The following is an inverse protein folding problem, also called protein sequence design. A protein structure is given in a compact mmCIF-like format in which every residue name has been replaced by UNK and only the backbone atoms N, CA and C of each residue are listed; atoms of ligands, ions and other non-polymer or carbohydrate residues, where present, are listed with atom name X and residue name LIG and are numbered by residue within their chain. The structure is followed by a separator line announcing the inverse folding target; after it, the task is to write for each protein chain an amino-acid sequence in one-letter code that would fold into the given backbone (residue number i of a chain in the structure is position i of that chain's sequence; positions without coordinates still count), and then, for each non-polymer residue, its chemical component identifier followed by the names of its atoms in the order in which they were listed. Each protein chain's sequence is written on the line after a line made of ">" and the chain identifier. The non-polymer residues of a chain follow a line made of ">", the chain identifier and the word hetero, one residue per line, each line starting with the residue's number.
data_IF_839879328278
#
_entry.id   IF_839879328278
#
_cell.length_a   1.000
_cell.length_b   1.000
_cell.length_c   1.000
_cell.angle_alpha   90.00
_cell.angle_beta   90.00
_cell.angle_gamma   90.00
#
_symmetry.space_group_name_H-M   'P 1'
#
loop_
_entity.id
_entity.type
_entity.pdbx_description
1 polymer ?
#
# COMPACT_ATOMS: atom_id res chain seq x y z
N UNK A 1 13.49 5.28 7.49
CA UNK A 1 12.56 4.26 7.47
C UNK A 1 11.56 4.41 6.44
N UNK A 2 11.48 2.95 5.88
CA UNK A 2 10.54 3.06 4.88
C UNK A 2 9.13 3.59 4.75
N UNK A 3 8.27 3.99 3.89
CA UNK A 3 6.89 4.49 3.92
C UNK A 3 5.70 3.59 3.20
N UNK A 4 4.94 3.76 3.17
CA UNK A 4 3.61 2.49 2.43
C UNK A 4 3.95 2.66 1.18
N UNK A 5 4.39 3.57 0.41
CA UNK A 5 4.48 3.55 -1.37
C UNK A 5 5.76 2.91 -1.15
N UNK A 6 7.15 2.99 -0.88
CA UNK A 6 8.25 2.56 -1.02
C UNK A 6 7.96 0.90 -0.73
N UNK A 7 7.24 0.58 0.00
CA UNK A 7 7.27 -1.03 0.19
C UNK A 7 5.99 -1.54 -0.83
N UNK A 8 5.21 -0.29 -1.35
CA UNK A 8 4.00 -1.03 -2.38
C UNK A 8 4.93 -0.83 -3.56
N UNK A 9 5.99 -0.01 -3.62
CA UNK A 9 6.83 0.28 -5.13
C UNK A 9 7.87 -0.99 -5.18
N UNK A 10 8.53 -1.36 -4.04
CA UNK A 10 9.56 -2.36 -4.01
C UNK A 10 8.41 -3.97 -4.55
N UNK A 11 7.06 -4.05 -3.74
CA UNK A 11 6.84 -5.08 -4.18
C UNK A 11 6.02 -5.46 -5.85
N UNK A 12 5.53 -4.02 -6.24
CA UNK A 12 4.81 -3.79 -7.69
C UNK A 12 6.09 -3.89 -8.83
N UNK A 13 7.58 -3.92 -8.60
CA UNK A 13 8.60 -4.00 -9.56
C UNK A 13 9.36 -5.22 -8.56
N UNK A 14 8.83 -6.11 -7.95
CA UNK A 14 9.75 -7.41 -7.76
C UNK A 14 9.50 -8.45 -9.61
N UNK A 15 10.10 -8.74 -9.24
CA UNK A 15 10.38 -9.98 -10.70
C UNK A 15 9.40 -11.13 -9.66
N UNK A 16 8.31 -11.74 -10.74
CA UNK A 16 7.47 -12.72 -10.70
C UNK A 16 8.10 -13.84 -9.13
N UNK A 17 9.14 -13.86 -9.58
CA UNK A 17 10.04 -15.32 -9.15
C UNK A 17 10.43 -15.12 -7.31
N UNK A 18 10.05 -13.57 -7.08
CA UNK A 18 10.22 -12.59 -5.59
C UNK A 18 9.11 -13.39 -4.77
N UNK A 19 9.82 -13.71 -3.75
CA UNK A 19 8.38 -14.41 -2.44
C UNK A 19 8.28 -12.83 -1.53
N UNK A 20 8.88 -11.54 -2.16
CA UNK A 20 8.77 -10.41 -1.37
C UNK A 20 7.15 -10.34 -1.16
N UNK A 21 6.53 -10.43 -0.19
CA UNK A 21 5.42 -10.32 0.70
C UNK A 21 5.04 -8.62 1.22
N UNK A 22 4.31 -7.77 0.79
CA UNK A 22 3.55 -6.54 1.71
C UNK A 22 2.44 -6.71 2.46
N UNK A 23 2.75 -6.11 3.41
CA UNK A 23 1.12 -6.34 4.51
C UNK A 23 -0.08 -5.73 3.58
N UNK A 24 -1.31 -6.82 3.65
CA UNK A 24 -2.39 -6.42 3.59
C UNK A 24 -3.06 -5.12 3.66
N UNK A 25 -2.90 -4.56 4.70
CA UNK A 25 -2.93 -3.22 5.14
C UNK A 25 -2.78 -2.35 3.70
N UNK A 26 -1.48 -2.75 3.36
CA UNK A 26 -1.12 -1.53 2.34
C UNK A 26 -1.63 -1.99 0.83
N UNK A 27 -1.34 -3.20 0.85
CA UNK A 27 -2.29 -3.78 -0.48
C UNK A 27 -3.44 -3.42 -0.47
N UNK A 28 -4.65 -3.79 0.04
CA UNK A 28 -5.93 -3.35 0.00
C UNK A 28 -6.46 -2.01 -0.09
N UNK A 29 -5.16 -0.78 0.63
CA UNK A 29 -5.67 0.50 0.18
C UNK A 29 -5.51 0.93 -0.70
N UNK A 30 -4.31 0.77 -1.33
CA UNK A 30 -3.66 0.66 -2.89
C UNK A 30 -4.37 0.32 -3.92
N UNK A 31 -5.12 -0.96 -3.36
CA UNK A 31 -5.74 -1.35 -4.84
C UNK A 31 -7.05 -0.78 -4.45
N UNK A 32 -7.18 0.13 -3.75
CA UNK A 32 -8.71 0.49 -3.50
C UNK A 32 -8.63 2.07 -4.49
N UNK A 33 -7.28 2.22 -4.56
CA UNK A 33 -6.73 3.61 -5.45
C UNK A 33 -6.87 3.54 -6.84
N UNK A 34 -7.60 4.55 -7.67
CA UNK A 34 -7.34 4.48 -9.30
C UNK A 34 -5.69 3.81 -10.12
N UNK A 35 -5.53 3.48 -10.48
CA UNK A 35 -4.31 3.08 -11.28
C UNK A 35 -3.03 4.32 -11.12
N UNK A 36 -3.70 5.53 -11.66
CA UNK A 36 -2.65 6.69 -11.78
C UNK A 36 -2.72 6.87 -10.14
N UNK A 37 -3.39 7.28 -9.49
CA UNK A 37 -3.09 7.63 -7.82
C UNK A 37 -1.96 6.87 -7.03
N UNK A 38 -2.02 5.46 -7.50
CA UNK A 38 -0.82 4.46 -7.15
C UNK A 38 0.51 4.81 -6.95
N UNK A 39 0.69 5.77 -8.71
CA UNK A 39 1.62 6.00 -8.24
C UNK A 39 2.27 7.47 -7.69
N UNK A 40 0.88 8.01 -6.99
CA UNK A 40 1.52 9.27 -6.14
C UNK A 40 1.63 9.10 -4.62
N UNK A 41 2.49 9.28 -4.03
CA UNK A 41 3.54 8.66 -2.70
C UNK A 41 2.73 9.42 -2.09
N UNK A 42 1.53 10.68 -2.09
CA UNK A 42 0.97 11.40 -0.93
C UNK A 42 -0.46 10.45 -1.02
N UNK A 43 -0.77 10.04 -1.67
CA UNK A 43 -1.86 9.18 -2.01
C UNK A 43 -2.31 7.97 -1.36
N UNK A 44 -0.99 7.17 -2.04
CA UNK A 44 -0.71 6.04 -1.11
C UNK A 44 -0.62 6.27 0.24
N UNK A 45 0.11 6.91 0.90
CA UNK A 45 0.64 7.07 2.18
C UNK A 45 -0.78 7.37 3.14
N UNK A 46 -1.50 8.58 2.66
CA UNK A 46 -2.61 8.41 3.00
C UNK A 46 -4.08 7.58 2.75
N UNK A 47 -4.27 6.85 1.68
CA UNK A 47 -4.94 5.67 1.59
C UNK A 47 -4.98 4.42 2.83
N UNK A 48 -3.36 4.29 3.26
CA UNK A 48 -2.53 3.43 4.04
C UNK A 48 -3.34 3.69 5.43
N UNK A 49 -3.17 5.03 5.67
CA UNK A 49 -3.49 5.52 7.13
C UNK A 49 -4.57 5.60 7.25
N UNK A 50 -5.51 5.88 6.45
CA UNK A 50 -6.84 5.96 6.32
C UNK A 50 -7.59 4.55 6.63
N UNK A 51 -7.18 3.23 5.68
CA UNK A 51 -7.37 1.92 5.73
C UNK A 51 -7.34 1.93 7.07
N UNK A 52 -5.89 1.54 8.14
CA UNK A 52 -5.51 1.49 9.27
C UNK A 52 -6.73 2.32 10.32
N UNK A 53 -6.84 3.24 10.38
CA UNK A 53 -8.03 3.65 10.90
C UNK A 53 -8.85 3.24 11.05
N UNK A 54 -9.70 2.54 10.34
CA UNK A 54 -10.87 2.30 10.15
C UNK A 54 -11.22 0.88 10.47
N UNK A 55 -9.90 0.19 10.23
CA UNK A 55 -9.77 -1.16 10.26
C UNK A 55 -9.79 -1.10 12.18
N UNK A 56 -9.36 -0.21 12.76
CA UNK A 56 -9.14 0.29 14.00
C UNK A 56 -10.33 0.55 15.07
N UNK A 57 -11.19 0.80 14.32
CA UNK A 57 -12.14 1.39 14.77
C UNK A 57 -13.57 0.46 14.87
N UNK A 58 -13.51 -0.58 13.64
CA UNK A 58 -14.44 -1.43 13.60
C UNK A 58 -14.31 -2.88 14.43
N UNK A 59 -13.14 -2.94 15.56
CA UNK A 59 -12.38 -3.87 16.53
C UNK A 59 -13.10 -3.10 17.80
#
# INVERSE_FOLDING_TARGET
>A
MKDAFDLWWEWAEKPLDDVLTIDEDIHCAVLQLSPKDRHDRDKVNEAVRRYRQNRKIST
#
